data_IF_023532772960
#
_entry.id   IF_023532772960
#
_cell.length_a   1.000
_cell.length_b   1.000
_cell.length_c   1.000
_cell.angle_alpha   90.00
_cell.angle_beta   90.00
_cell.angle_gamma   90.00
#
_symmetry.space_group_name_H-M   'P 1'
#
loop_
_entity.id
_entity.type
_entity.pdbx_description
1 polymer ?
#
# COMPACT_ATOMS: atom_id res chain seq x y z
N UNK A 1 -5.45 24.08 -12.23
CA UNK A 1 -4.42 23.49 -12.25
C UNK A 1 -4.21 22.30 -11.29
N UNK A 2 -4.22 21.13 -11.71
CA UNK A 2 -3.82 20.34 -10.35
C UNK A 2 -2.68 19.99 -9.86
N UNK A 3 -2.50 20.64 -8.76
CA UNK A 3 -1.35 20.73 -7.59
C UNK A 3 -0.37 19.27 -7.60
N UNK A 4 -0.06 18.97 -8.53
CA UNK A 4 0.67 17.74 -8.52
C UNK A 4 1.84 17.37 -7.30
N UNK A 5 2.85 17.91 -7.40
CA UNK A 5 3.64 17.87 -5.90
C UNK A 5 2.83 17.19 -4.81
N UNK A 6 1.43 18.34 -4.55
CA UNK A 6 0.75 18.13 -3.17
C UNK A 6 0.00 16.49 -3.35
N UNK A 7 -0.69 16.21 -4.31
CA UNK A 7 -1.36 15.16 -4.70
C UNK A 7 -0.34 13.55 -4.16
N UNK A 8 0.94 14.00 -4.95
CA UNK A 8 1.62 12.87 -4.62
C UNK A 8 2.26 12.78 -3.23
N UNK A 9 2.68 13.92 -2.70
CA UNK A 9 2.64 14.46 -0.67
C UNK A 9 1.27 13.74 -0.05
N UNK A 10 0.43 13.88 -0.41
CA UNK A 10 -0.58 13.10 -0.25
C UNK A 10 -0.94 11.73 -0.17
N UNK A 11 -0.62 11.59 -0.63
CA UNK A 11 -0.88 10.09 -1.02
C UNK A 11 0.19 8.93 -0.20
N UNK A 12 1.56 9.89 -0.36
CA UNK A 12 2.94 8.96 0.16
C UNK A 12 2.67 9.18 2.00
N UNK A 13 1.60 10.15 2.59
CA UNK A 13 1.47 10.13 3.75
C UNK A 13 0.03 9.63 3.97
N UNK A 14 -0.99 9.21 2.89
CA UNK A 14 -2.08 8.19 3.61
C UNK A 14 -0.94 6.66 3.35
N UNK A 15 -0.10 6.34 2.59
CA UNK A 15 0.14 5.42 2.53
C UNK A 15 1.14 4.41 3.51
N UNK A 16 1.67 5.64 4.42
CA UNK A 16 2.96 6.05 5.33
C UNK A 16 1.73 5.46 6.84
N UNK A 17 0.66 6.17 7.03
CA UNK A 17 -0.38 6.31 7.87
C UNK A 17 -0.83 4.57 7.94
N UNK A 18 -1.22 4.02 6.57
CA UNK A 18 -1.65 2.86 6.70
C UNK A 18 -0.96 1.92 7.10
N UNK A 19 0.80 1.37 6.94
CA UNK A 19 1.78 1.01 6.44
C UNK A 19 1.78 0.73 8.13
N UNK A 20 2.53 1.94 8.73
CA UNK A 20 2.38 2.25 10.50
C UNK A 20 1.11 0.59 11.08
N UNK A 21 -0.02 1.13 10.55
CA UNK A 21 -1.29 0.43 11.14
C UNK A 21 -0.62 -1.19 10.83
N UNK A 22 0.34 -1.47 9.82
CA UNK A 22 0.90 -2.61 10.05
C UNK A 22 1.79 -3.26 10.26
N UNK A 23 2.51 -2.27 11.11
CA UNK A 23 3.64 -2.59 11.89
C UNK A 23 3.15 -4.30 12.38
N UNK A 24 4.50 -4.48 12.56
CA UNK A 24 4.47 -6.45 13.26
C UNK A 24 4.37 -6.24 14.58
N UNK A 25 3.21 -7.43 15.50
CA UNK A 25 3.41 -7.34 16.83
C UNK A 25 4.13 -7.07 17.71
N UNK A 26 4.60 -6.88 18.60
CA UNK A 26 5.75 -6.80 19.42
C UNK A 26 5.59 -8.26 20.15
N UNK A 27 6.75 -8.95 20.90
CA UNK A 27 6.46 -10.34 21.87
C UNK A 27 5.54 -10.13 23.08
N UNK A 28 6.16 -8.69 23.60
CA UNK A 28 5.09 -8.27 24.79
C UNK A 28 3.92 -7.86 24.34
N UNK A 29 3.22 -7.71 23.24
CA UNK A 29 2.22 -7.14 23.11
C UNK A 29 1.23 -8.67 22.68
N UNK A 30 1.88 -9.78 21.97
CA UNK A 30 1.56 -10.74 21.67
C UNK A 30 1.10 -11.47 23.27
N UNK A 31 1.90 -11.93 23.87
CA UNK A 31 1.34 -12.25 25.49
C UNK A 31 0.67 -11.33 26.33
N UNK A 32 -0.09 -10.13 26.13
CA UNK A 32 -0.92 -9.43 26.33
C UNK A 32 -1.80 -9.71 25.88
N UNK A 33 -2.13 -10.03 24.86
CA UNK A 33 -3.29 -10.44 23.94
C UNK A 33 -3.95 -11.82 24.40
N UNK A 34 -2.75 -12.98 24.31
CA UNK A 34 -2.85 -14.18 24.62
C UNK A 34 -3.86 -14.20 26.30
N UNK A 35 -3.29 -13.68 27.25
CA UNK A 35 -3.47 -13.47 28.50
C UNK A 35 -4.84 -12.70 28.74
N UNK A 36 -5.52 -11.91 27.81
CA UNK A 36 -6.54 -11.14 27.31
C UNK A 36 -7.53 -12.53 27.03
N UNK A 37 -7.31 -13.36 25.89
CA UNK A 37 -8.14 -14.17 25.41
C UNK A 37 -8.14 -15.30 27.04
N UNK A 38 -7.19 -15.81 27.85
CA UNK A 38 -7.22 -16.56 28.59
C UNK A 38 -8.13 -15.95 30.09
N UNK A 39 -8.16 -14.84 30.36
CA UNK A 39 -8.83 -13.99 31.25
C UNK A 39 -10.30 -13.94 30.38
N UNK A 40 -10.63 -13.71 29.43
CA UNK A 40 -11.82 -13.78 28.62
C UNK A 40 -12.47 -15.74 28.75
N UNK A 41 -11.82 -16.32 29.31
CA UNK A 41 -11.92 -17.92 29.76
C UNK A 41 -12.28 -18.89 28.84
N UNK A 42 -11.17 -18.48 27.47
CA UNK A 42 -10.69 -18.89 26.55
C UNK A 42 -9.23 -19.96 27.18
N UNK A 43 -9.57 -21.70 26.99
CA UNK A 43 -8.48 -22.41 27.12
C UNK A 43 -7.38 -22.31 25.66
N UNK A 44 -6.18 -22.67 26.33
CA UNK A 44 -5.14 -23.20 25.88
C UNK A 44 -5.36 -24.70 24.65
N UNK A 45 -5.67 -24.49 23.43
CA UNK A 45 -5.76 -25.62 22.72
C UNK A 45 -5.05 -26.70 22.56
N UNK A 46 -5.87 -27.93 22.78
CA UNK A 46 -5.12 -29.19 22.56
C UNK A 46 -4.21 -29.71 21.38
N UNK A 47 -3.07 -29.56 22.16
CA UNK A 47 -1.85 -29.97 20.95
C UNK A 47 -0.56 -28.75 21.39
N UNK A 48 -0.98 -27.53 21.73
CA UNK A 48 0.11 -26.97 22.42
C UNK A 48 0.13 -27.13 23.77
N UNK A 49 1.70 -27.58 24.16
CA UNK A 49 2.17 -27.89 25.29
C UNK A 49 1.72 -26.63 25.91
N UNK A 50 1.66 -27.07 27.28
CA UNK A 50 1.85 -25.16 28.45
C UNK A 50 3.03 -24.91 28.49
N UNK A 51 4.41 -25.15 28.34
CA UNK A 51 4.98 -24.77 28.63
C UNK A 51 5.74 -24.33 27.27
N UNK A 52 5.47 -24.59 26.19
CA UNK A 52 5.55 -23.95 25.70
C UNK A 52 4.76 -22.87 24.75
N UNK A 53 3.56 -22.95 25.22
CA UNK A 53 2.48 -21.90 24.78
C UNK A 53 3.02 -20.45 24.80
N UNK A 54 3.66 -19.68 25.24
CA UNK A 54 3.52 -18.47 24.59
C UNK A 54 4.90 -18.22 23.45
N UNK A 55 5.70 -19.10 23.22
CA UNK A 55 6.97 -19.13 22.42
C UNK A 55 6.22 -19.48 20.83
N UNK A 56 5.49 -20.70 21.33
CA UNK A 56 4.52 -20.91 19.36
C UNK A 56 3.87 -19.91 19.31
N UNK A 57 2.85 -19.25 19.95
CA UNK A 57 2.43 -18.36 20.02
C UNK A 57 3.39 -17.06 19.17
N UNK A 58 3.93 -16.71 19.75
CA UNK A 58 5.32 -15.39 19.47
C UNK A 58 5.60 -15.90 18.07
N UNK A 59 6.04 -17.44 17.86
CA UNK A 59 6.83 -17.58 16.74
C UNK A 59 5.84 -17.42 15.48
N UNK A 60 4.84 -17.90 15.70
CA UNK A 60 3.49 -17.66 14.41
C UNK A 60 3.34 -16.29 14.45
N UNK A 61 2.93 -15.75 15.19
CA UNK A 61 2.28 -14.24 15.28
C UNK A 61 3.45 -12.93 15.13
N UNK A 62 4.64 -13.38 15.01
CA UNK A 62 5.97 -12.11 15.00
C UNK A 62 5.61 -11.74 13.75
N UNK A 63 5.30 -11.70 12.63
CA UNK A 63 5.21 -11.25 11.81
C UNK A 63 3.96 -10.92 11.21
N UNK A 64 2.87 -10.83 12.23
CA UNK A 64 1.28 -10.47 11.89
C UNK A 64 1.56 -8.75 12.63
N UNK A 65 0.82 -7.83 11.54
CA UNK A 65 0.13 -6.92 12.13
C UNK A 65 -0.39 -6.67 13.45
N UNK A 66 0.11 -6.00 13.99
CA UNK A 66 -0.74 -5.76 15.48
C UNK A 66 -2.45 -5.47 15.06
N UNK A 67 -2.69 -4.39 14.15
CA UNK A 67 -3.52 -4.22 14.09
C UNK A 67 -4.90 -5.55 13.64
N UNK A 68 -4.42 -6.15 12.95
CA UNK A 68 -4.95 -7.16 12.98
C UNK A 68 -5.41 -8.30 14.19
N UNK A 69 -4.28 -8.40 15.09
CA UNK A 69 -4.06 -9.32 16.10
C UNK A 69 -5.30 -8.68 17.23
N UNK A 70 -5.42 -6.84 17.21
CA UNK A 70 -6.40 -6.71 18.11
C UNK A 70 -7.75 -6.91 17.51
N UNK A 71 -7.88 -7.01 16.43
CA UNK A 71 -8.96 -7.13 15.70
C UNK A 71 -9.35 -8.54 15.82
N UNK A 72 -8.64 -9.63 15.79
CA UNK A 72 -9.16 -10.96 15.96
C UNK A 72 -9.41 -11.05 17.29
N UNK A 73 -8.69 -10.73 18.32
CA UNK A 73 -8.90 -10.83 19.72
C UNK A 73 -10.07 -10.07 20.28
N UNK A 74 -10.12 -9.17 20.00
CA UNK A 74 -11.88 -8.48 20.02
C UNK A 74 -12.89 -9.12 19.47
N UNK A 75 -13.05 -9.21 18.06
CA UNK A 75 -13.97 -10.48 17.40
C UNK A 75 -14.11 -11.87 18.11
N UNK A 76 -13.11 -12.42 18.77
CA UNK A 76 -13.34 -13.69 19.55
C UNK A 76 -13.74 -13.55 20.52
N UNK A 77 -13.63 -12.76 21.34
CA UNK A 77 -14.09 -12.23 22.36
C UNK A 77 -15.44 -11.85 22.74
N UNK A 78 -16.08 -11.25 21.62
CA UNK A 78 -17.53 -11.17 21.41
C UNK A 78 -18.09 -12.13 20.80
N UNK A 79 -17.16 -13.01 20.48
CA UNK A 79 -18.14 -14.33 19.10
C UNK A 79 -18.36 -14.06 18.15
N UNK A 80 -18.08 -13.28 17.35
CA UNK A 80 -17.94 -13.17 16.10
C UNK A 80 -17.48 -14.09 15.05
N UNK A 81 -16.90 -15.24 15.47
CA UNK A 81 -16.39 -15.88 14.76
C UNK A 81 -17.80 -17.45 14.53
N UNK A 82 -18.61 -17.63 13.87
CA UNK A 82 -19.29 -18.79 13.88
C UNK A 82 -18.70 -20.59 13.91
N UNK A 83 -17.51 -20.53 13.37
CA UNK A 83 -17.30 -21.02 13.13
C UNK A 83 -15.87 -21.67 14.28
N UNK A 84 -15.33 -21.21 15.21
CA UNK A 84 -14.46 -20.82 16.05
C UNK A 84 -14.87 -21.24 17.29
N UNK A 85 -14.85 -22.44 18.06
CA UNK A 85 -14.85 -22.50 19.01
C UNK A 85 -14.50 -21.74 20.69
N UNK A 86 -16.02 -20.72 21.49
CA UNK A 86 -15.56 -20.35 22.17
C UNK A 86 -14.75 -20.67 23.44
N UNK A 87 -14.46 -22.38 23.29
CA UNK A 87 -13.66 -22.91 24.74
C UNK A 87 -12.26 -22.88 24.64
N UNK A 88 -11.72 -22.59 23.66
CA UNK A 88 -9.96 -22.82 23.22
C UNK A 88 -9.92 -21.75 22.68
N UNK A 89 -8.85 -21.31 22.69
CA UNK A 89 -8.22 -20.31 21.81
C UNK A 89 -7.73 -20.78 20.42
N UNK A 90 -7.66 -20.34 19.29
CA UNK A 90 -7.48 -20.79 18.03
C UNK A 90 -5.92 -21.60 18.21
N UNK A 91 -5.24 -22.69 17.41
CA UNK A 91 -3.96 -22.71 17.25
C UNK A 91 -3.56 -21.71 16.57
N UNK A 92 -1.87 -21.60 16.73
CA UNK A 92 -1.15 -20.50 16.65
C UNK A 92 -1.16 -20.55 15.44
N UNK A 93 -1.06 -21.14 14.22
CA UNK A 93 -0.94 -21.14 12.87
C UNK A 93 -2.42 -20.12 12.07
N UNK A 94 -3.50 -20.43 13.24
CA UNK A 94 -4.83 -20.34 12.30
C UNK A 94 -5.36 -18.91 13.23
N UNK A 95 -5.01 -18.98 14.47
CA UNK A 95 -4.52 -17.36 15.09
C UNK A 95 -4.22 -15.75 14.15
N UNK A 96 -2.84 -16.70 13.58
CA UNK A 96 -2.10 -16.10 12.95
C UNK A 96 -2.60 -15.70 11.40
N UNK A 97 -3.26 -16.43 10.63
CA UNK A 97 -4.52 -16.68 9.49
C UNK A 97 -5.43 -15.57 9.66
N UNK A 98 -6.41 -15.71 10.69
CA UNK A 98 -7.24 -15.08 10.72
C UNK A 98 -6.81 -13.85 11.10
N UNK A 99 -5.66 -13.11 11.86
CA UNK A 99 -5.39 -11.85 11.77
C UNK A 99 -4.74 -11.35 10.91
N UNK A 100 -3.92 -11.91 9.89
CA UNK A 100 -3.74 -11.46 8.47
C UNK A 100 -5.27 -11.01 8.07
N UNK A 101 -6.09 -12.10 7.46
CA UNK A 101 -7.33 -11.66 6.91
C UNK A 101 -8.07 -10.69 7.79
N UNK A 102 -7.84 -9.75 9.03
CA UNK A 102 -8.46 -8.89 9.26
C UNK A 102 -7.53 -7.52 8.86
N UNK A 103 -6.57 -8.04 8.37
CA UNK A 103 -5.31 -6.51 7.67
C UNK A 103 -5.29 -6.53 5.98
N UNK A 104 -6.44 -7.71 5.59
CA UNK A 104 -6.40 -7.98 3.98
C UNK A 104 -6.49 -6.65 3.41
N UNK A 105 -8.09 -5.55 4.29
CA UNK A 105 -8.96 -4.21 3.30
C UNK A 105 -7.56 -3.35 3.21
N UNK A 106 -6.61 -3.18 4.24
CA UNK A 106 -5.69 -2.13 4.44
C UNK A 106 -4.59 -2.59 3.58
N UNK A 107 -4.19 -3.49 3.19
CA UNK A 107 -2.91 -4.09 2.15
C UNK A 107 -3.38 -3.79 1.09
N UNK A 108 -4.40 -4.30 0.37
CA UNK A 108 -5.64 -3.64 -0.58
C UNK A 108 -5.43 -2.64 -1.41
N UNK A 109 -5.70 -1.20 0.02
CA UNK A 109 -5.66 0.14 0.49
C UNK A 109 -4.49 0.87 -0.11
N UNK A 110 -3.36 -0.37 0.15
CA UNK A 110 -2.20 0.45 0.04
C UNK A 110 -1.33 -0.02 -0.87
N UNK A 111 -1.89 -0.86 -1.65
CA UNK A 111 -1.94 -1.72 -3.53
C UNK A 111 -2.27 -0.74 -3.89
N UNK A 112 -3.58 -0.21 -4.33
CA UNK A 112 -4.49 0.72 -4.70
C UNK A 112 -3.78 2.45 -4.72
N UNK A 113 -3.36 2.27 -3.20
CA UNK A 113 -2.45 3.90 -3.63
C UNK A 113 -1.18 4.05 -3.98
N UNK A 114 -0.35 2.96 -3.94
CA UNK A 114 0.91 2.31 -4.87
C UNK A 114 0.80 2.61 -5.92
N UNK A 115 -0.38 2.08 -6.37
CA UNK A 115 -0.57 1.82 -7.97
C UNK A 115 -1.29 3.41 -8.43
N UNK A 116 -1.96 4.17 -7.77
CA UNK A 116 -2.39 5.67 -7.83
C UNK A 116 -0.78 5.97 -8.20
N UNK A 117 -0.17 6.32 -7.45
CA UNK A 117 1.14 7.02 -7.23
C UNK A 117 1.70 6.69 -8.51
N UNK A 118 2.11 5.27 -8.62
CA UNK A 118 2.59 5.30 -9.52
C UNK A 118 2.32 5.36 -10.90
N UNK A 119 0.94 5.45 -11.18
CA UNK A 119 0.20 6.18 -12.42
C UNK A 119 0.82 7.70 -12.44
N UNK A 120 0.34 8.44 -11.77
CA UNK A 120 0.75 9.43 -11.59
C UNK A 120 2.09 10.24 -11.50
N UNK A 121 2.98 9.26 -11.59
CA UNK A 121 4.48 9.34 -11.47
C UNK A 121 4.75 9.19 -12.89
N UNK A 122 4.18 7.88 -14.00
CA UNK A 122 4.43 7.59 -15.12
C UNK A 122 4.15 8.67 -16.01
N UNK A 123 2.64 9.22 -15.71
CA UNK A 123 2.03 10.84 -16.66
C UNK A 123 2.71 11.53 -16.36
N UNK A 124 3.24 11.96 -15.60
CA UNK A 124 4.26 13.53 -15.01
C UNK A 124 5.88 12.98 -15.92
N UNK A 125 5.95 12.15 -16.48
CA UNK A 125 7.55 11.48 -16.94
C UNK A 125 7.32 12.41 -18.98
N UNK A 126 8.13 13.17 -18.97
CA UNK A 126 8.29 13.43 -20.17
C UNK A 126 7.94 12.15 -21.31
N UNK A 127 7.10 12.37 -22.29
CA UNK A 127 7.07 11.18 -23.85
C UNK A 127 8.50 10.80 -23.96
N UNK A 128 8.81 9.50 -23.73
CA UNK A 128 9.92 8.67 -24.47
C UNK A 128 10.42 8.56 -25.73
N UNK A 129 10.63 10.31 -25.90
CA UNK A 129 10.37 10.28 -27.38
C UNK A 129 12.15 10.46 -27.73
N UNK A 130 12.31 9.09 -28.40
CA UNK A 130 13.91 8.66 -29.09
C UNK A 130 14.44 10.48 -29.40
N UNK A 131 16.17 10.40 -28.55
CA UNK A 131 16.98 11.17 -29.08
C UNK A 131 16.80 11.22 -30.63
N UNK A 132 16.38 10.29 -31.48
CA UNK A 132 16.71 10.98 -32.57
C UNK A 132 15.28 11.26 -33.15
N UNK A 133 13.89 10.96 -32.65
CA UNK A 133 12.90 11.60 -33.24
C UNK A 133 12.71 13.07 -32.34
N UNK A 134 13.12 13.29 -31.63
CA UNK A 134 13.26 14.51 -30.82
C UNK A 134 14.30 15.51 -31.83
N UNK A 135 15.54 14.76 -32.72
CA UNK A 135 16.15 15.68 -33.14
C UNK A 135 15.34 16.15 -34.88
N UNK A 136 14.59 14.46 -35.19
CA UNK A 136 13.56 14.75 -36.46
C UNK A 136 12.42 15.89 -36.25
N UNK A 137 11.83 16.06 -34.97
CA UNK A 137 11.08 17.15 -34.81
C UNK A 137 11.86 18.47 -34.70
N UNK A 138 12.81 18.84 -34.46
CA UNK A 138 13.60 19.59 -34.41
C UNK A 138 13.99 20.43 -35.94
N UNK A 139 14.01 19.48 -36.33
CA UNK A 139 14.74 19.37 -37.65
C UNK A 139 13.25 20.10 -38.72
N UNK A 140 12.71 19.52 -38.71
CA UNK A 140 11.18 19.85 -38.97
C UNK A 140 11.00 21.00 -38.77
N UNK A 141 11.28 21.66 -37.25
CA UNK A 141 10.59 22.83 -36.98
C UNK A 141 11.27 23.77 -37.58
N UNK A 142 12.59 23.75 -37.30
CA UNK A 142 13.16 24.76 -38.09
C UNK A 142 13.00 24.88 -39.49
N UNK A 143 12.86 24.19 -40.91
CA UNK A 143 12.57 23.73 -41.94
C UNK A 143 11.48 24.73 -42.09
N UNK A 144 10.56 24.63 -41.69
CA UNK A 144 9.23 24.73 -41.57
C UNK A 144 8.81 26.31 -41.26
N UNK A 145 9.81 26.98 -40.15
CA UNK A 145 10.33 28.40 -39.92
C UNK A 145 10.81 28.85 -40.25
N UNK A 146 11.64 28.50 -41.77
CA UNK A 146 12.68 29.32 -42.68
C UNK A 146 11.90 29.51 -43.38
N UNK A 147 10.94 28.37 -43.69
CA UNK A 147 9.81 28.68 -45.16
C UNK A 147 8.51 29.82 -44.75
N UNK A 148 8.56 29.64 -43.70
CA UNK A 148 7.94 31.13 -43.00
C UNK A 148 8.86 32.13 -43.06
N UNK A 149 9.64 32.24 -42.56
CA UNK A 149 10.46 33.44 -42.66
C UNK A 149 10.78 33.86 -44.41
N UNK A 150 10.60 33.37 -45.30
CA UNK A 150 10.76 33.52 -46.64
C UNK A 150 9.69 33.75 -47.38
N UNK A 151 8.59 33.01 -46.89
CA UNK A 151 7.37 33.66 -47.36
C UNK A 151 6.39 35.67 -47.03
N UNK A 152 6.71 35.19 -45.80
CA UNK A 152 6.74 36.67 -45.09
C UNK A 152 8.15 37.57 -45.95
N UNK A 153 8.93 37.53 -46.34
CA UNK A 153 9.74 38.24 -46.54
C UNK A 153 9.36 38.79 -48.28
N UNK A 154 9.13 37.39 -48.83
CA UNK A 154 8.59 37.42 -50.15
C UNK A 154 7.20 38.49 -50.46
N UNK A 155 6.25 37.83 -49.51
CA UNK A 155 5.20 39.05 -49.61
C UNK A 155 5.45 39.88 -48.91
N UNK A 156 6.24 40.89 -48.31
CA UNK A 156 6.29 42.58 -47.50
C UNK A 156 7.00 42.73 -48.97
N UNK A 157 8.06 42.29 -50.12
CA UNK A 157 8.56 43.10 -51.33
C UNK A 157 7.93 43.05 -52.52
N UNK A 158 6.71 42.28 -52.34
CA UNK A 158 5.38 42.66 -53.23
C UNK A 158 4.48 44.00 -52.89
N UNK A 159 5.08 44.32 -51.85
CA UNK A 159 3.86 45.39 -51.32
C UNK A 159 4.30 46.80 -51.13
N UNK A 160 5.40 46.51 -51.86
CA UNK A 160 6.44 47.64 -52.00
C UNK A 160 7.09 48.41 -53.50
N UNK A 161 6.63 47.82 -54.24
CA UNK A 161 6.56 47.53 -55.91
C UNK A 161 5.52 48.67 -56.31
#
# INVERSE_FOLDING_TARGET
MTNLPVALSTLDQEITALAERLQPARPEFIAECLHSLKAGGMLVPKGVAAEDFLREYTIALGSVPRHGLIAVVTKLKRGEYPDISSEFMPVPAKLAHMARAECRLIVEDIARLRAKRNAIEEASKPPKVSVEENERQRVRIRELHREFKRQHQSGKAHIHG
#
